data_IF_708575194514
#
_entry.id   IF_708575194514
#
_cell.length_a   1.000
_cell.length_b   1.000
_cell.length_c   1.000
_cell.angle_alpha   90.00
_cell.angle_beta   90.00
_cell.angle_gamma   90.00
#
_symmetry.space_group_name_H-M   'P 1'
#
loop_
_entity.id
_entity.type
_entity.pdbx_description
1 polymer ?
#
# COMPACT_ATOMS: atom_id res chain seq x y z
N UNK A 1 12.62 3.24 16.77
CA UNK A 1 11.50 3.76 15.45
C UNK A 1 10.92 2.04 14.93
N UNK A 2 9.92 1.56 15.39
CA UNK A 2 9.63 0.30 14.81
C UNK A 2 9.46 0.20 13.61
N UNK A 3 9.80 -1.29 13.02
CA UNK A 3 9.65 -1.40 11.64
C UNK A 3 8.05 -1.20 11.16
N UNK A 4 6.92 -1.09 12.08
CA UNK A 4 6.10 -0.66 11.60
C UNK A 4 5.63 1.17 11.56
N UNK A 5 6.06 1.70 12.09
CA UNK A 5 6.09 3.45 11.52
C UNK A 5 6.66 3.75 10.64
N UNK A 6 7.90 2.71 10.24
CA UNK A 6 8.53 3.27 9.25
C UNK A 6 7.75 2.83 7.53
N UNK A 7 7.13 1.92 7.63
CA UNK A 7 5.92 1.15 6.63
C UNK A 7 5.54 2.20 6.41
N UNK A 8 4.59 2.63 7.76
CA UNK A 8 3.18 3.69 7.59
C UNK A 8 3.78 4.78 7.32
N UNK A 9 4.88 5.37 7.17
CA UNK A 9 5.40 6.80 6.64
C UNK A 9 5.51 6.91 5.09
N UNK A 10 6.36 5.63 4.80
CA UNK A 10 6.13 5.22 3.30
C UNK A 10 5.10 5.04 2.48
N UNK A 11 3.93 4.43 3.14
CA UNK A 11 2.54 4.27 2.85
C UNK A 11 1.73 5.46 2.34
N UNK A 12 2.18 6.52 3.48
CA UNK A 12 1.17 7.82 3.53
C UNK A 12 2.05 8.53 2.40
N UNK A 13 3.46 9.13 2.13
CA UNK A 13 4.35 9.61 1.47
C UNK A 13 3.68 8.57 0.04
N UNK A 14 3.67 7.57 -0.29
CA UNK A 14 3.47 7.13 -1.51
C UNK A 14 1.77 7.67 -1.81
N UNK A 15 0.73 7.68 -0.99
CA UNK A 15 -0.66 8.42 -1.37
C UNK A 15 -0.39 9.73 -1.59
N UNK A 16 0.40 10.40 -0.94
CA UNK A 16 0.26 12.05 -1.05
C UNK A 16 1.39 11.99 -2.06
N UNK A 17 2.14 11.40 -2.83
CA UNK A 17 2.49 11.64 -4.22
C UNK A 17 1.51 11.18 -5.22
N UNK A 18 1.06 10.21 -5.48
CA UNK A 18 -0.30 9.90 -6.37
C UNK A 18 -1.58 10.61 -6.42
N UNK A 19 -1.76 11.61 -5.17
CA UNK A 19 -2.68 12.26 -5.31
C UNK A 19 -2.60 14.13 -5.73
N UNK A 20 -1.09 13.87 -6.46
CA UNK A 20 -0.02 15.10 -6.75
C UNK A 20 -1.24 15.30 -8.05
N UNK A 21 -1.10 15.99 -8.84
CA UNK A 21 -1.56 16.59 -10.47
C UNK A 21 -0.48 15.96 -11.00
N UNK A 22 1.17 15.94 -10.70
CA UNK A 22 2.07 15.42 -11.22
C UNK A 22 2.64 13.96 -10.60
N UNK A 23 2.05 13.32 -10.22
CA UNK A 23 3.30 12.67 -9.79
C UNK A 23 4.54 11.88 -10.00
N UNK A 24 5.34 11.77 -9.37
CA UNK A 24 6.95 11.59 -9.75
C UNK A 24 7.00 10.22 -9.60
N UNK A 25 6.85 9.54 -10.78
CA UNK A 25 7.18 8.27 -11.28
C UNK A 25 8.09 7.60 -10.36
N UNK A 26 9.12 8.44 -10.41
CA UNK A 26 10.22 7.41 -9.68
C UNK A 26 10.54 7.19 -8.56
N UNK A 27 9.63 8.53 -7.51
CA UNK A 27 9.20 8.93 -6.10
C UNK A 27 8.18 7.26 -5.74
N UNK A 28 7.39 7.50 -6.82
CA UNK A 28 6.01 5.84 -6.42
C UNK A 28 6.83 4.58 -6.67
N UNK A 29 7.85 4.57 -7.73
CA UNK A 29 8.71 3.33 -7.96
C UNK A 29 9.40 3.29 -6.55
N UNK A 30 10.21 3.97 -6.13
CA UNK A 30 10.80 4.03 -5.09
C UNK A 30 10.26 3.45 -3.92
N UNK A 31 9.24 4.29 -3.41
CA UNK A 31 8.10 3.78 -2.35
C UNK A 31 7.26 2.54 -2.50
N UNK A 32 6.96 2.42 -3.57
CA UNK A 32 6.75 1.18 -3.83
C UNK A 32 7.06 -0.12 -4.05
N UNK A 33 8.36 0.07 -3.69
CA UNK A 33 9.50 -1.00 -4.15
C UNK A 33 10.28 -1.09 -2.05
N UNK A 34 9.93 -0.22 -1.77
CA UNK A 34 10.13 -0.09 -0.26
C UNK A 34 9.34 -0.93 0.30
N UNK A 35 8.31 -0.57 0.22
CA UNK A 35 7.11 -1.12 1.02
C UNK A 35 6.77 -2.81 0.38
N UNK A 36 7.52 -3.04 -0.57
CA UNK A 36 7.43 -4.35 -1.21
C UNK A 36 6.06 -4.94 -1.95
N UNK A 37 5.73 -3.56 -2.49
CA UNK A 37 4.33 -3.48 -3.50
C UNK A 37 4.89 -3.86 -5.08
N UNK A 38 4.29 -4.66 -5.85
CA UNK A 38 4.26 -4.63 -7.39
C UNK A 38 4.11 -2.75 -8.07
N UNK A 39 4.69 -2.25 -8.84
CA UNK A 39 4.84 -1.14 -9.39
C UNK A 39 4.01 -1.41 -10.77
N UNK A 40 3.24 -0.68 -11.15
CA UNK A 40 2.78 -0.44 -12.39
C UNK A 40 3.03 0.99 -12.70
N UNK A 41 2.90 0.82 -14.39
CA UNK A 41 3.31 2.30 -14.91
C UNK A 41 2.11 3.18 -15.15
N UNK A 42 0.72 2.16 -15.25
CA UNK A 42 -0.38 2.31 -15.10
C UNK A 42 -0.85 3.12 -13.67
N UNK A 43 -1.78 4.31 -14.00
CA UNK A 43 -2.13 5.28 -12.44
C UNK A 43 -3.09 4.40 -11.86
N UNK A 44 -4.10 3.84 -12.59
CA UNK A 44 -4.82 3.31 -11.90
C UNK A 44 -4.85 1.58 -11.40
N UNK A 45 -3.98 1.15 -11.64
CA UNK A 45 -3.66 -0.17 -11.65
C UNK A 45 -2.63 0.11 -10.13
N UNK A 46 -1.80 1.30 -9.98
CA UNK A 46 -0.97 1.26 -9.21
C UNK A 46 -1.78 1.89 -8.05
N UNK A 47 -2.72 2.65 -8.22
CA UNK A 47 -3.64 2.93 -7.10
C UNK A 47 -4.68 1.41 -6.70
N UNK A 48 -4.39 0.60 -7.52
CA UNK A 48 -5.45 -0.35 -7.30
C UNK A 48 -4.59 -1.24 -5.58
N UNK A 49 -2.99 -1.18 -6.25
CA UNK A 49 -2.52 -1.77 -5.72
C UNK A 49 -1.90 -1.35 -4.53
N UNK A 50 -1.84 0.23 -4.03
CA UNK A 50 -1.68 0.91 -2.82
C UNK A 50 -2.91 0.34 -1.93
N UNK A 51 -4.20 0.56 -2.51
CA UNK A 51 -5.15 0.37 -1.57
C UNK A 51 -5.43 -0.89 -1.17
N UNK A 52 -4.98 -2.08 -1.87
CA UNK A 52 -5.12 -3.16 -1.56
C UNK A 52 -3.61 -3.63 -0.97
N UNK A 53 -2.91 -3.41 -0.81
CA UNK A 53 -1.88 -3.05 0.32
C UNK A 53 -2.21 -2.37 1.79
N UNK A 54 -2.57 -1.39 1.18
CA UNK A 54 -3.29 -0.83 2.39
C UNK A 54 -4.11 -1.40 3.41
N UNK A 55 -5.07 -2.53 2.76
CA UNK A 55 -6.23 -3.04 3.27
C UNK A 55 -5.22 -4.52 3.75
N UNK A 56 -4.29 -4.61 3.51
CA UNK A 56 -3.74 -5.85 4.25
C UNK A 56 -2.39 -5.07 5.50
N UNK A 57 -1.81 -4.14 4.91
CA UNK A 57 -1.47 -3.08 6.82
C UNK A 57 -2.29 -2.84 7.65
N UNK A 58 -3.25 -2.57 7.13
CA UNK A 58 -4.17 -1.54 8.32
C UNK A 58 -5.47 -2.89 8.78
N UNK A 59 -5.76 -3.22 7.71
CA UNK A 59 -6.68 -4.74 7.81
C UNK A 59 -5.94 -6.04 8.61
N UNK A 60 -5.57 -5.69 9.92
CA UNK A 60 -4.93 -6.97 10.09
C UNK A 60 -5.97 -8.49 9.70
N UNK A 61 -5.78 -9.47 9.22
CA UNK A 61 -7.35 -10.42 9.13
C UNK A 61 -7.49 -10.38 10.13
N UNK A 62 -9.34 -9.93 9.99
CA UNK A 62 -10.19 -10.81 10.46
C UNK A 62 -10.15 -12.17 10.40
N UNK A 63 -9.41 -12.62 11.34
CA UNK A 63 -9.71 -14.39 11.50
C UNK A 63 -11.26 -14.32 11.49
N UNK A 64 -12.19 -14.70 9.74
CA UNK A 64 -13.45 -15.51 9.99
C UNK A 64 -13.52 -16.46 10.52
N UNK A 65 -13.77 -16.39 11.85
CA UNK A 65 -14.22 -17.96 12.62
C UNK A 65 -14.33 -18.93 11.98
N UNK A 66 -13.29 -20.03 12.47
CA UNK A 66 -13.19 -21.20 12.15
C UNK A 66 -15.03 -21.31 13.51
N UNK A 67 -15.53 -21.42 12.69
CA UNK A 67 -17.06 -22.09 13.50
C UNK A 67 -17.98 -21.40 12.27
N UNK A 68 -18.96 -22.91 12.72
CA UNK A 68 -20.29 -23.11 11.71
C UNK A 68 -19.61 -23.34 10.30
N UNK A 69 -19.84 -24.21 9.49
CA UNK A 69 -20.54 -24.86 9.46
C UNK A 69 -20.35 -26.71 9.13
N UNK A 70 -21.04 -27.52 9.74
CA UNK A 70 -21.16 -28.70 10.34
C UNK A 70 -21.63 -29.46 9.15
#
# INVERSE_FOLDING_TARGET
MAQSDKKQAALEKLVDELMKDQPSRQLVKQLTTELGMDYSVDPLTQMNTVLQSMNSVLLRPNRRRNDLER
#
